data_IF_045313884802
#
_entry.id   IF_045313884802
#
_cell.length_a   1.000
_cell.length_b   1.000
_cell.length_c   1.000
_cell.angle_alpha   90.00
_cell.angle_beta   90.00
_cell.angle_gamma   90.00
#
_symmetry.space_group_name_H-M   'P 1'
#
loop_
_entity.id
_entity.type
_entity.pdbx_description
1 polymer ?
#
# COMPACT_ATOMS: atom_id res chain seq x y z
N UNK A 1 16.29 -4.52 -10.28
CA UNK A 1 16.78 -3.36 -9.60
C UNK A 1 15.29 -3.13 -9.33
N UNK A 2 15.67 -2.70 -8.04
CA UNK A 2 14.29 -1.31 -7.12
C UNK A 2 14.53 -0.19 -7.57
N UNK A 3 13.54 0.45 -8.14
CA UNK A 3 13.69 1.48 -8.55
C UNK A 3 13.98 2.86 -7.53
N UNK A 4 14.88 3.42 -7.36
CA UNK A 4 15.39 4.44 -6.09
C UNK A 4 14.73 5.70 -6.91
N UNK A 5 13.66 6.35 -6.29
CA UNK A 5 13.62 7.88 -6.60
C UNK A 5 14.10 8.82 -5.08
N UNK A 6 14.44 10.08 -5.81
CA UNK A 6 15.24 11.06 -5.31
C UNK A 6 14.01 12.22 -5.14
N UNK A 7 14.04 12.69 -3.74
CA UNK A 7 13.09 13.24 -3.17
C UNK A 7 13.90 14.69 -2.95
N UNK A 8 13.05 15.62 -2.65
CA UNK A 8 13.76 17.23 -2.29
C UNK A 8 14.44 17.03 -0.66
N UNK A 9 14.42 16.05 0.22
CA UNK A 9 15.01 16.29 1.25
C UNK A 9 15.12 14.78 2.22
N UNK A 10 15.49 14.03 0.58
CA UNK A 10 16.59 12.73 1.21
C UNK A 10 15.89 11.78 0.01
N UNK A 11 16.30 10.17 -0.17
CA UNK A 11 16.07 9.23 -0.83
C UNK A 11 15.07 8.27 -0.30
N UNK A 12 14.47 8.53 -1.43
CA UNK A 12 13.11 7.28 -1.53
C UNK A 12 13.14 6.07 -2.05
N UNK A 13 13.22 5.06 -1.72
CA UNK A 13 13.23 3.28 -2.31
C UNK A 13 11.80 2.99 -1.81
N UNK A 14 11.01 2.21 -2.79
CA UNK A 14 9.96 1.73 -2.59
C UNK A 14 10.08 0.29 -3.01
N UNK A 15 10.41 -0.39 -2.14
CA UNK A 15 10.37 -1.95 -1.87
C UNK A 15 9.11 -2.44 -1.80
N UNK A 16 9.42 -4.03 -2.64
CA UNK A 16 7.89 -5.08 -2.31
C UNK A 16 8.54 -6.11 -1.98
N UNK A 17 7.15 -6.96 -1.02
CA UNK A 17 7.64 -8.27 -0.97
C UNK A 17 7.31 -9.21 -1.65
N UNK A 18 7.77 -10.09 -2.39
CA UNK A 18 7.32 -11.16 -3.36
C UNK A 18 7.67 -12.87 -2.74
N UNK A 19 6.47 -13.58 -3.04
CA UNK A 19 6.34 -14.93 -2.79
C UNK A 19 7.12 -15.48 -3.71
N UNK A 20 7.27 -15.69 -4.81
CA UNK A 20 7.10 -16.56 -6.03
C UNK A 20 8.85 -16.31 -6.29
N UNK A 21 9.90 -15.97 -5.59
CA UNK A 21 11.26 -15.73 -5.35
C UNK A 21 11.82 -16.93 -4.32
N UNK A 22 11.95 -17.69 -4.50
CA UNK A 22 12.61 -19.08 -3.54
C UNK A 22 13.99 -18.23 -3.04
N UNK A 23 14.12 -16.92 -3.56
CA UNK A 23 15.51 -16.31 -2.82
C UNK A 23 15.03 -15.29 -1.71
N UNK A 24 14.67 -14.94 -0.64
CA UNK A 24 14.47 -13.84 0.25
C UNK A 24 12.67 -13.30 0.49
N UNK A 25 11.96 -13.85 1.14
CA UNK A 25 11.66 -13.54 2.61
C UNK A 25 12.12 -12.56 3.52
N UNK A 26 12.31 -11.47 2.58
CA UNK A 26 13.24 -10.42 3.42
C UNK A 26 11.82 -10.25 4.76
N UNK A 27 11.68 -11.41 5.66
CA UNK A 27 11.19 -11.50 6.68
C UNK A 27 10.54 -9.80 7.47
N UNK A 28 9.54 -9.47 7.34
CA UNK A 28 9.48 -8.36 7.88
C UNK A 28 9.57 -8.33 9.83
N UNK A 29 10.60 -7.03 9.62
CA UNK A 29 10.91 -7.37 11.15
C UNK A 29 10.15 -6.81 12.48
N UNK A 30 10.30 -6.96 13.59
CA UNK A 30 10.03 -6.29 14.54
C UNK A 30 9.42 -4.83 14.28
N UNK A 31 10.70 -4.23 13.93
CA UNK A 31 10.95 -2.80 13.77
C UNK A 31 9.91 -2.27 12.42
N UNK A 32 10.12 -3.14 11.51
CA UNK A 32 8.94 -3.25 10.01
C UNK A 32 7.79 -2.95 10.39
N UNK A 33 7.01 -4.29 11.19
CA UNK A 33 5.78 -4.48 11.86
C UNK A 33 5.26 -3.21 12.79
N UNK A 34 6.39 -2.55 13.75
CA UNK A 34 5.89 -1.60 14.31
C UNK A 34 5.55 -0.22 13.21
N UNK A 35 6.36 -0.30 12.58
CA UNK A 35 6.35 1.13 11.26
C UNK A 35 5.14 0.95 10.20
N UNK A 36 4.38 -0.54 10.14
CA UNK A 36 3.12 -0.21 9.25
C UNK A 36 2.11 -0.24 10.24
N UNK A 37 2.24 -1.00 11.86
CA UNK A 37 1.11 -1.10 12.51
C UNK A 37 0.89 0.77 12.40
N UNK A 38 1.60 1.59 13.01
CA UNK A 38 1.67 3.02 13.03
C UNK A 38 0.75 3.88 11.52
N UNK A 39 1.36 3.00 10.59
CA UNK A 39 0.49 3.38 9.21
C UNK A 39 -0.61 3.05 9.14
N UNK A 40 -1.17 1.81 9.37
CA UNK A 40 -2.53 1.44 10.05
C UNK A 40 -3.75 2.00 10.54
N UNK A 41 -3.13 2.83 11.63
CA UNK A 41 -3.46 3.26 12.94
C UNK A 41 -3.56 4.89 12.32
N UNK A 42 -3.01 5.25 11.48
CA UNK A 42 -3.31 6.07 10.76
C UNK A 42 -4.73 5.93 9.62
N UNK A 43 -4.23 4.81 8.77
CA UNK A 43 -5.37 4.50 7.42
C UNK A 43 -6.75 4.43 8.55
N UNK A 44 -6.69 3.26 9.68
CA UNK A 44 -8.34 3.08 9.90
C UNK A 44 -8.42 2.89 12.20
N UNK A 45 -8.22 4.41 12.02
CA UNK A 45 -8.38 4.57 13.54
C UNK A 45 -9.04 3.43 14.68
N UNK A 46 -10.52 3.67 13.95
CA UNK A 46 -11.06 2.70 14.62
C UNK A 46 -10.69 0.77 14.86
N UNK A 47 -10.31 0.52 13.68
CA UNK A 47 -10.51 -0.41 13.43
C UNK A 47 -8.94 -0.94 13.58
N UNK A 48 -7.92 -0.18 14.09
CA UNK A 48 -6.54 -0.82 14.37
C UNK A 48 -6.32 0.06 15.64
N UNK A 49 -7.37 0.36 16.35
CA UNK A 49 -7.14 0.48 17.94
C UNK A 49 -6.64 -0.43 18.74
N UNK A 50 -7.39 -1.52 18.82
CA UNK A 50 -7.09 -2.63 19.62
C UNK A 50 -5.88 -3.72 18.64
N UNK A 51 -4.90 -3.47 17.61
CA UNK A 51 -4.25 -4.56 16.77
C UNK A 51 -2.91 -4.33 17.51
N UNK A 52 -2.61 -5.67 18.17
CA UNK A 52 -1.30 -6.22 18.58
C UNK A 52 -0.72 -6.77 17.71
N UNK A 53 0.56 -6.36 18.29
CA UNK A 53 2.03 -7.23 17.60
C UNK A 53 1.62 -9.04 16.58
N UNK A 54 1.19 -9.79 17.40
CA UNK A 54 0.73 -10.94 16.96
C UNK A 54 -0.21 -11.09 16.10
N UNK A 55 -1.28 -10.57 16.00
CA UNK A 55 -2.36 -10.06 15.49
C UNK A 55 -1.95 -9.71 13.91
N UNK A 56 -1.41 -8.57 13.97
CA UNK A 56 -0.45 -7.87 13.17
C UNK A 56 0.10 -8.38 12.21
N UNK A 57 1.78 -9.69 12.88
CA UNK A 57 2.33 -10.45 12.44
C UNK A 57 1.90 -11.91 11.59
N UNK A 58 0.66 -12.39 12.13
CA UNK A 58 -0.70 -13.07 11.72
C UNK A 58 -0.94 -12.71 10.35
N UNK A 59 -1.42 -11.42 9.91
CA UNK A 59 -2.47 -10.96 8.90
C UNK A 59 -0.90 -10.25 7.89
N UNK A 60 0.48 -9.82 8.14
CA UNK A 60 0.83 -9.46 7.47
C UNK A 60 1.23 -10.82 6.75
N UNK A 61 1.74 -12.13 7.47
CA UNK A 61 1.80 -13.48 6.90
C UNK A 61 0.77 -13.80 5.87
N UNK A 62 -0.40 -13.80 6.43
CA UNK A 62 -1.53 -14.08 5.37
C UNK A 62 -1.77 -13.04 3.94
N UNK A 63 -1.80 -11.97 4.74
CA UNK A 63 -1.90 -10.98 3.31
C UNK A 63 -0.94 -11.06 2.16
N UNK A 64 0.66 -11.65 2.70
CA UNK A 64 1.45 -11.84 2.01
C UNK A 64 1.89 -13.02 0.90
N UNK A 65 1.01 -14.10 1.32
CA UNK A 65 0.44 -14.96 0.75
C UNK A 65 0.17 -14.75 -0.51
N UNK A 66 -0.81 -14.24 -0.77
CA UNK A 66 -1.84 -13.89 -1.98
C UNK A 66 -1.75 -12.33 -2.22
N UNK A 67 -1.25 -11.60 -1.59
CA UNK A 67 -0.99 -10.10 -1.89
C UNK A 67 0.34 -9.78 -2.30
N UNK A 68 0.33 -8.62 -3.00
CA UNK A 68 1.83 -7.86 -2.59
C UNK A 68 1.64 -6.89 -1.93
N UNK A 69 2.48 -6.45 -0.85
CA UNK A 69 3.19 -4.97 0.12
C UNK A 69 4.03 -4.70 -0.54
N UNK A 70 3.71 -3.27 -1.28
CA UNK A 70 4.32 -2.33 -1.46
C UNK A 70 5.09 -1.39 0.21
N UNK A 71 6.14 -0.74 0.00
CA UNK A 71 6.86 -0.19 1.46
C UNK A 71 7.55 0.76 0.90
N UNK A 72 7.28 2.59 1.47
CA UNK A 72 7.60 3.16 0.67
C UNK A 72 8.97 3.63 1.96
N UNK A 73 10.33 3.00 1.47
CA UNK A 73 11.07 3.47 2.58
C UNK A 73 12.23 4.59 2.10
N UNK A 74 11.73 5.62 3.13
CA UNK A 74 12.34 7.04 3.20
C UNK A 74 13.94 7.00 4.29
N UNK A 75 15.23 7.43 3.67
CA UNK A 75 16.10 7.70 4.58
C UNK A 75 15.97 9.47 4.56
N UNK A 76 16.05 9.81 6.05
CA UNK A 76 16.63 11.05 6.50
C UNK A 76 18.06 11.35 6.77
N UNK A 77 18.47 12.90 6.97
CA UNK A 77 19.30 12.91 6.25
C UNK A 77 20.88 12.65 7.36
N UNK A 78 20.03 11.97 8.56
CA UNK A 78 21.13 10.98 9.60
C UNK A 78 21.22 9.60 9.26
N UNK A 79 20.69 9.26 7.66
CA UNK A 79 20.75 8.16 6.94
C UNK A 79 19.66 6.71 7.74
N UNK A 80 19.42 7.32 8.73
CA UNK A 80 18.08 6.44 9.07
C UNK A 80 17.05 6.11 7.99
N UNK A 81 16.89 4.68 7.72
CA UNK A 81 15.86 4.45 6.86
C UNK A 81 14.64 3.69 7.62
N UNK A 82 13.22 4.05 7.66
CA UNK A 82 11.85 3.81 7.90
C UNK A 82 10.89 3.77 6.69
N UNK A 83 10.05 2.78 7.23
CA UNK A 83 8.83 2.62 5.94
C UNK A 83 7.92 3.69 6.82
N UNK A 84 7.24 4.53 5.52
CA UNK A 84 7.05 5.86 5.27
C UNK A 84 5.53 5.86 4.62
N UNK A 85 4.99 4.91 4.30
CA UNK A 85 4.04 4.55 3.02
C UNK A 85 4.29 3.02 2.85
N UNK A 86 2.56 2.64 2.52
CA UNK A 86 2.13 1.27 2.09
C UNK A 86 1.41 1.15 1.25
N UNK A 87 0.89 0.15 0.43
CA UNK A 87 -0.02 -0.10 -0.07
C UNK A 87 0.22 -2.13 -0.72
N UNK A 88 -1.05 -2.40 -0.86
CA UNK A 88 -1.40 -3.60 -1.01
C UNK A 88 -1.96 -3.83 -2.36
N UNK A 89 -1.20 -4.65 -3.17
CA UNK A 89 -1.80 -4.58 -4.53
C UNK A 89 -2.44 -6.44 -4.47
N UNK A 90 -4.02 -6.86 -4.44
CA UNK A 90 -4.60 -7.94 -4.33
C UNK A 90 -4.46 -8.41 -5.78
N UNK A 91 -4.47 -9.34 -6.13
CA UNK A 91 -4.94 -10.11 -7.68
C UNK A 91 -6.53 -10.69 -7.56
N UNK A 92 -7.37 -10.88 -8.31
CA UNK A 92 -8.78 -11.56 -8.37
C UNK A 92 -8.60 -11.79 -9.91
N UNK A 93 -8.20 -13.31 -9.53
CA UNK A 93 -8.80 -14.13 -10.55
C UNK A 93 -10.31 -14.16 -11.12
N UNK A 94 -10.62 -13.69 -12.04
CA UNK A 94 -11.97 -14.07 -12.37
C UNK A 94 -11.97 -15.17 -14.04
N UNK A 95 -12.65 -15.15 -14.37
CA UNK A 95 -13.79 -16.04 -15.60
C UNK A 95 -12.93 -15.64 -16.66
N UNK A 96 -12.79 -14.16 -16.90
CA UNK A 96 -12.74 -13.20 -17.60
C UNK A 96 -11.55 -12.46 -17.79
N UNK A 97 -10.90 -12.82 -16.69
CA UNK A 97 -9.16 -12.38 -16.80
C UNK A 97 -8.97 -12.20 -15.24
N UNK A 98 -7.78 -11.64 -15.65
CA UNK A 98 -7.25 -11.83 -13.79
C UNK A 98 -7.01 -9.53 -14.44
N UNK A 99 -7.40 -9.30 -12.63
CA UNK A 99 -7.55 -7.81 -12.28
C UNK A 99 -6.70 -8.14 -10.98
N UNK A 100 -6.49 -6.67 -10.57
CA UNK A 100 -6.08 -5.85 -8.91
C UNK A 100 -6.75 -5.40 -8.11
N UNK A 101 -6.98 -5.10 -6.98
CA UNK A 101 -7.62 -4.53 -6.04
C UNK A 101 -6.08 -4.10 -5.36
N UNK A 102 -6.65 -2.30 -5.38
CA UNK A 102 -5.48 -1.46 -4.47
C UNK A 102 -6.06 -1.33 -3.15
N UNK A 103 -5.24 -2.09 -2.21
CA UNK A 103 -5.50 -1.74 -0.63
C UNK A 103 -5.21 -1.15 0.22
N UNK A 104 -5.11 -1.10 1.39
CA UNK A 104 -4.81 -0.11 2.48
C UNK A 104 -3.25 0.90 1.93
N UNK A 105 -3.95 2.04 0.96
CA UNK A 105 -3.01 2.85 0.57
C UNK A 105 -2.58 3.91 1.45
N UNK A 106 -1.57 4.20 2.46
CA UNK A 106 -1.30 4.78 3.02
C UNK A 106 -0.12 5.58 3.46
N UNK A 107 0.15 7.11 3.85
CA UNK A 107 1.42 7.57 3.59
C UNK A 107 1.35 8.08 4.62
N UNK A 108 2.32 8.15 5.80
CA UNK A 108 2.90 8.62 7.57
C UNK A 108 2.34 10.13 7.11
N UNK A 109 1.73 10.73 8.00
CA UNK A 109 1.48 12.41 8.08
C UNK A 109 2.55 13.28 8.17
N UNK A 110 3.59 12.79 8.45
CA UNK A 110 5.20 13.72 8.42
C UNK A 110 5.58 13.80 6.93
N UNK A 111 4.98 12.76 6.67
CA UNK A 111 5.86 12.25 4.47
C UNK A 111 5.07 13.06 4.03
N UNK A 112 3.62 13.66 3.91
CA UNK A 112 2.53 13.76 3.07
C UNK A 112 3.47 15.10 2.51
N UNK A 113 2.63 15.24 1.08
CA UNK A 113 3.38 16.41 -0.15
C UNK A 113 4.47 16.24 -0.40
N UNK A 114 5.14 15.30 -0.10
CA UNK A 114 6.36 15.03 -0.26
C UNK A 114 6.52 13.87 -2.16
N UNK A 115 5.29 13.55 -2.93
CA UNK A 115 5.13 12.65 -3.80
C UNK A 115 5.00 11.17 -3.45
N UNK A 116 5.96 10.75 -2.16
CA UNK A 116 5.23 9.43 -1.83
C UNK A 116 4.38 8.56 -2.43
N UNK A 117 3.47 9.06 -2.18
CA UNK A 117 1.90 8.54 -2.77
C UNK A 117 1.78 7.91 -4.14
N UNK A 118 2.41 9.10 -4.65
CA UNK A 118 2.95 9.37 -6.49
C UNK A 118 3.41 8.05 -6.50
N UNK A 119 4.31 8.35 -6.13
CA UNK A 119 5.56 7.10 -6.60
C UNK A 119 5.30 5.61 -6.04
N UNK A 120 4.18 5.22 -4.82
CA UNK A 120 3.92 4.10 -4.68
C UNK A 120 2.86 3.79 -5.63
N UNK A 121 2.10 4.69 -5.84
CA UNK A 121 1.15 4.44 -6.72
C UNK A 121 1.35 3.53 -8.11
N UNK A 122 2.57 4.61 -8.47
CA UNK A 122 3.17 4.02 -9.66
C UNK A 122 3.85 3.09 -10.02
N UNK A 123 4.78 2.84 -8.63
CA UNK A 123 5.05 1.30 -9.05
C UNK A 123 3.76 0.46 -8.31
N UNK A 124 2.76 0.42 -7.86
CA UNK A 124 1.46 -0.45 -7.77
C UNK A 124 0.78 -0.54 -9.46
N UNK A 125 0.69 0.13 -9.96
CA UNK A 125 0.45 -0.19 -11.37
C UNK A 125 1.34 -0.58 -12.34
N UNK A 126 2.95 -0.39 -12.30
CA UNK A 126 4.02 -1.10 -12.58
C UNK A 126 4.21 -2.42 -12.55
N UNK A 127 3.60 -2.92 -11.50
CA UNK A 127 3.71 -4.10 -10.85
C UNK A 127 2.24 -4.83 -11.00
N UNK A 128 1.48 -4.40 -11.48
CA UNK A 128 -0.26 -5.07 -12.20
C UNK A 128 0.26 -5.06 -13.44
N UNK A 129 0.51 -3.80 -14.26
CA UNK A 129 1.13 -4.43 -15.60
C UNK A 129 1.98 -5.33 -15.71
N UNK A 130 3.05 -5.45 -15.32
CA UNK A 130 3.88 -6.62 -15.22
C UNK A 130 3.13 -8.33 -14.70
N UNK A 131 2.32 -8.06 -13.98
CA UNK A 131 1.63 -9.39 -13.60
C UNK A 131 0.48 -9.71 -14.76
N UNK A 132 -0.11 -8.99 -15.97
CA UNK A 132 -0.78 -9.04 -16.62
C UNK A 132 -1.85 -8.87 -16.28
N UNK A 133 -2.27 -8.12 -15.52
CA UNK A 133 -3.27 -7.40 -14.71
C UNK A 133 -3.93 -6.33 -15.90
N UNK A 134 -5.40 -7.09 -16.28
CA UNK A 134 -6.54 -6.36 -17.23
C UNK A 134 -6.71 -4.68 -16.76
N UNK A 135 -6.91 -4.94 -15.32
CA UNK A 135 -7.92 -3.58 -14.68
C UNK A 135 -6.78 -3.42 -13.01
N UNK A 136 -7.09 -2.81 -12.66
CA UNK A 136 -6.88 -2.45 -11.16
C UNK A 136 -7.92 -1.31 -10.68
N UNK A 137 -8.70 -1.91 -9.58
CA UNK A 137 -9.38 -1.32 -9.08
C UNK A 137 -9.07 -0.22 -7.41
N UNK A 138 -10.02 0.70 -6.96
CA UNK A 138 -9.61 1.12 -5.18
C UNK A 138 -10.54 1.57 -4.75
N UNK A 139 -10.74 1.87 -3.85
CA UNK A 139 -12.17 2.04 -2.93
C UNK A 139 -11.39 3.38 -2.33
N UNK A 140 -12.31 4.57 -2.29
CA UNK A 140 -11.98 5.61 -1.55
C UNK A 140 -13.38 6.44 -1.42
N UNK A 141 -13.22 6.53 0.31
CA UNK A 141 -14.75 7.06 0.65
C UNK A 141 -15.12 8.55 0.22
N UNK A 142 -15.90 9.27 -0.31
CA UNK A 142 -15.65 10.47 -1.13
C UNK A 142 -16.21 11.58 0.53
N UNK A 143 -17.20 11.04 1.46
CA UNK A 143 -17.05 11.50 2.02
C UNK A 143 -16.35 11.68 3.73
N UNK A 144 -15.16 11.35 2.96
CA UNK A 144 -14.21 11.51 4.20
C UNK A 144 -13.18 12.23 3.82
N UNK A 145 -13.08 13.54 4.09
CA UNK A 145 -12.21 14.60 3.77
C UNK A 145 -10.72 14.72 3.88
N UNK A 146 -10.52 13.72 4.72
CA UNK A 146 -9.46 13.46 4.70
C UNK A 146 -9.03 12.08 3.78
N UNK A 147 -10.04 12.31 2.43
CA UNK A 147 -9.48 11.34 1.37
C UNK A 147 -9.29 12.32 -0.17
N UNK A 148 -9.82 13.73 0.36
CA UNK A 148 -10.24 14.22 -0.98
C UNK A 148 -8.38 14.68 -1.72
N UNK A 149 -7.15 14.27 -1.08
CA UNK A 149 -5.74 14.41 -1.36
C UNK A 149 -5.51 13.40 -2.22
N UNK A 150 -5.70 12.18 -1.55
CA UNK A 150 -5.51 10.83 -1.99
C UNK A 150 -6.87 10.94 -3.66
N UNK A 151 -7.63 11.00 -3.43
CA UNK A 151 -8.67 11.01 -4.77
C UNK A 151 -8.49 12.19 -5.77
N UNK A 152 -7.56 13.42 -5.75
CA UNK A 152 -6.99 14.05 -6.31
C UNK A 152 -5.86 13.71 -7.30
N UNK A 153 -5.07 12.62 -6.17
CA UNK A 153 -4.22 11.65 -7.05
C UNK A 153 -4.21 10.85 -8.03
N UNK A 154 -5.19 10.02 -7.33
CA UNK A 154 -5.83 8.59 -8.29
C UNK A 154 -6.70 9.24 -9.92
N UNK A 155 -6.99 10.55 -10.04
CA UNK A 155 -7.83 11.10 -10.93
C UNK A 155 -6.09 11.69 -11.79
N UNK A 156 -5.35 12.30 -11.38
CA UNK A 156 -3.93 12.24 -11.87
C UNK A 156 -3.04 11.21 -12.12
N UNK A 157 -3.33 9.88 -12.23
CA UNK A 157 -2.61 8.32 -12.22
C UNK A 157 -3.41 7.82 -13.37
N UNK A 158 -4.80 8.88 -13.86
CA UNK A 158 -5.45 8.25 -14.40
C UNK A 158 -6.94 7.20 -14.36
N UNK A 159 -7.03 6.74 -12.98
CA UNK A 159 -7.95 6.60 -12.28
C UNK A 159 -9.30 7.24 -12.64
N UNK A 160 -10.50 6.72 -13.43
CA UNK A 160 -11.83 6.99 -13.55
C UNK A 160 -12.52 6.21 -12.14
N UNK A 161 -13.17 7.43 -12.32
CA UNK A 161 -14.14 7.60 -11.19
C UNK A 161 -15.44 6.63 -11.57
N UNK A 162 -16.10 5.37 -10.54
CA UNK A 162 -17.29 4.70 -11.78
C UNK A 162 -17.99 4.87 -10.44
N UNK A 163 -19.47 5.19 -10.62
CA UNK A 163 -20.32 4.40 -9.75
C UNK A 163 -20.78 3.03 -9.74
N UNK A 164 -21.32 2.56 -8.02
CA UNK A 164 -21.71 1.40 -8.36
C UNK A 164 -21.48 0.50 -7.25
N UNK A 165 -20.98 0.98 -6.11
CA UNK A 165 -20.40 0.21 -4.98
C UNK A 165 -21.85 -0.43 -3.89
N UNK A 166 -21.60 -1.98 -3.74
CA UNK A 166 -22.52 -2.25 -2.78
C UNK A 166 -21.90 -3.45 -1.74
N UNK A 167 -22.03 -2.75 -0.63
CA UNK A 167 -21.76 -3.54 0.67
C UNK A 167 -22.33 -4.33 1.44
N UNK A 168 -21.87 -5.27 2.23
CA UNK A 168 -22.86 -6.09 3.24
C UNK A 168 -21.84 -6.39 4.32
N UNK A 169 -22.31 -5.76 5.65
CA UNK A 169 -20.86 -6.81 6.66
C UNK A 169 -21.41 -8.53 6.96
N UNK A 170 -20.61 -9.23 6.52
CA UNK A 170 -20.56 -10.06 6.74
C UNK A 170 -20.55 -10.81 8.34
N UNK A 171 -20.35 -9.94 9.05
CA UNK A 171 -19.93 -9.94 10.50
C UNK A 171 -21.13 -9.85 10.98
N UNK A 172 -21.84 -10.30 11.68
CA UNK A 172 -22.94 -10.69 12.50
C UNK A 172 -22.27 -9.61 14.51
#
# INVERSE_FOLDING_TARGET
MVPLHVLPKGHLMIRYTWHQDQNAFHRIGHEQQKQIRALLRQLSPGTCASLDTKTLEERLQQTMEHSKLLVAHYADDAARVRIVGMAVLVPAQKLTGLEGHVEDVVVHDAHRGMGIGRALMEEVIREARACGMQRIHLTSNPNNPARTAARALYAKLGFDERAGRFVLNCSE
#
